data_IF_970621336076
#
_entry.id   IF_970621336076
#
_cell.length_a   1.000
_cell.length_b   1.000
_cell.length_c   1.000
_cell.angle_alpha   90.00
_cell.angle_beta   90.00
_cell.angle_gamma   90.00
#
_symmetry.space_group_name_H-M   'P 1'
#
loop_
_entity.id
_entity.type
_entity.pdbx_description
1 polymer ?
#
# COMPACT_ATOMS: atom_id res chain seq x y z
N UNK A 1 -52.40 6.86 8.71
CA UNK A 1 -51.35 8.22 8.86
C UNK A 1 -49.93 7.35 9.40
N UNK A 2 -50.02 6.39 10.23
CA UNK A 2 -48.72 5.64 10.85
C UNK A 2 -47.74 4.98 10.26
N UNK A 3 -48.22 4.51 9.31
CA UNK A 3 -47.74 3.76 7.59
C UNK A 3 -46.54 4.65 7.27
N UNK A 4 -46.73 5.84 6.91
CA UNK A 4 -45.34 6.92 6.12
C UNK A 4 -44.23 6.87 7.05
N UNK A 5 -44.66 7.34 8.46
CA UNK A 5 -43.62 7.62 9.17
C UNK A 5 -42.61 6.50 9.85
N UNK A 6 -43.55 4.96 9.81
CA UNK A 6 -43.09 3.62 9.72
C UNK A 6 -41.65 3.52 9.12
N UNK A 7 -42.11 3.81 7.70
CA UNK A 7 -41.38 3.37 6.61
C UNK A 7 -40.50 4.34 6.09
N UNK A 8 -40.58 5.78 6.80
CA UNK A 8 -39.59 6.23 7.31
C UNK A 8 -38.41 6.46 7.73
N UNK A 9 -38.91 5.68 8.81
CA UNK A 9 -38.05 5.16 10.28
C UNK A 9 -37.11 4.01 9.64
N UNK A 10 -37.76 3.25 8.75
CA UNK A 10 -36.92 2.35 8.32
C UNK A 10 -36.07 2.29 7.35
N UNK A 11 -36.25 3.12 6.51
CA UNK A 11 -35.65 3.90 5.68
C UNK A 11 -34.21 4.47 6.17
N UNK A 12 -34.42 5.31 7.13
CA UNK A 12 -33.61 5.58 7.71
C UNK A 12 -32.42 5.01 8.46
N UNK A 13 -32.98 3.64 9.27
CA UNK A 13 -32.68 2.81 10.07
C UNK A 13 -31.66 1.68 8.94
N UNK A 14 -31.99 1.53 7.37
CA UNK A 14 -31.56 0.98 6.52
C UNK A 14 -30.08 1.43 6.14
N UNK A 15 -30.51 2.97 6.20
CA UNK A 15 -29.36 3.48 5.85
C UNK A 15 -28.18 3.48 6.41
N UNK A 16 -28.33 3.89 7.55
CA UNK A 16 -27.50 4.31 9.36
C UNK A 16 -26.77 2.66 8.87
N UNK A 17 -27.02 1.32 8.63
CA UNK A 17 -26.85 -0.08 8.50
C UNK A 17 -25.82 0.18 7.18
N UNK A 18 -26.31 0.41 6.10
CA UNK A 18 -25.35 0.79 5.59
C UNK A 18 -24.14 1.50 5.89
N UNK A 19 -24.58 2.66 6.47
CA UNK A 19 -23.11 3.39 6.38
C UNK A 19 -22.52 2.60 7.62
N UNK A 20 -22.56 2.23 8.54
CA UNK A 20 -21.47 1.07 9.20
C UNK A 20 -20.72 0.51 8.75
N UNK A 21 -21.45 -0.53 8.02
CA UNK A 21 -21.22 -1.70 7.18
C UNK A 21 -19.60 -0.93 5.85
N UNK A 22 -19.80 0.22 5.06
CA UNK A 22 -18.92 0.69 4.41
C UNK A 22 -17.97 1.47 5.52
N UNK A 23 -17.99 1.35 6.62
CA UNK A 23 -16.60 1.97 7.58
C UNK A 23 -16.35 0.55 7.61
N UNK A 24 -16.86 -0.57 8.49
CA UNK A 24 -16.05 -1.73 8.23
C UNK A 24 -15.20 -2.05 7.00
N UNK A 25 -15.85 -2.04 6.05
CA UNK A 25 -14.94 -2.80 4.72
C UNK A 25 -13.54 -1.79 4.44
N UNK A 26 -13.43 -0.38 5.55
CA UNK A 26 -12.24 0.48 5.30
C UNK A 26 -10.95 -0.28 5.95
N UNK A 27 -11.65 -1.23 6.99
CA UNK A 27 -10.62 -1.32 8.10
C UNK A 27 -8.90 -2.64 7.65
N UNK A 28 -8.72 -2.48 6.29
CA UNK A 28 -7.94 -2.93 5.88
C UNK A 28 -6.46 -2.50 5.74
N UNK A 29 -5.43 -2.58 5.68
CA UNK A 29 -3.94 -2.37 5.44
C UNK A 29 -3.85 -1.82 4.02
N UNK A 30 -4.00 -0.87 3.89
CA UNK A 30 -3.18 0.49 2.55
C UNK A 30 -2.30 1.44 3.13
N UNK A 31 -1.37 1.35 2.21
CA UNK A 31 -0.20 2.57 2.39
C UNK A 31 -0.97 4.28 2.41
N UNK A 32 -0.32 4.53 3.40
CA UNK A 32 -0.63 6.14 4.00
C UNK A 32 0.63 6.75 3.08
N UNK A 33 1.96 6.25 3.45
CA UNK A 33 2.94 6.86 2.99
C UNK A 33 3.79 6.04 1.98
N UNK A 34 4.52 6.32 1.39
CA UNK A 34 5.61 5.41 0.16
C UNK A 34 6.72 6.43 -0.04
N UNK A 35 8.04 5.96 -0.03
CA UNK A 35 8.80 6.85 -0.20
C UNK A 35 10.18 5.76 -1.53
N UNK A 36 10.16 5.80 -2.38
CA UNK A 36 9.63 7.05 -3.28
C UNK A 36 8.15 7.30 -3.12
N UNK A 37 7.44 7.92 -3.71
CA UNK A 37 6.06 8.55 -3.70
C UNK A 37 5.79 7.97 -5.01
N UNK A 38 4.24 7.91 -5.60
CA UNK A 38 3.66 7.25 -6.93
C UNK A 38 4.25 8.43 -7.51
N UNK A 39 4.27 8.62 -8.51
CA UNK A 39 4.77 9.04 -9.84
C UNK A 39 6.01 10.19 -9.20
N UNK A 40 6.92 10.26 -8.61
CA UNK A 40 7.78 11.11 -8.02
C UNK A 40 9.10 10.42 -8.81
N UNK A 41 9.91 12.02 -9.97
CA UNK A 41 10.96 11.74 -10.08
C UNK A 41 12.26 12.01 -8.97
N UNK A 42 13.23 11.25 -9.24
CA UNK A 42 14.11 11.27 -8.12
C UNK A 42 15.61 11.88 -9.15
N UNK A 43 16.06 12.69 -8.71
CA UNK A 43 17.77 13.12 -9.58
C UNK A 43 18.46 12.57 -9.26
N UNK A 44 18.41 11.26 -8.13
CA UNK A 44 19.53 10.45 -7.29
C UNK A 44 18.74 9.14 -6.78
N UNK A 45 19.43 8.18 -7.22
CA UNK A 45 18.80 6.57 -7.26
C UNK A 45 18.21 6.53 -5.65
N UNK A 46 17.53 6.38 -4.90
CA UNK A 46 16.92 5.22 -3.87
C UNK A 46 17.84 4.25 -3.22
N UNK A 47 18.06 4.38 -2.13
CA UNK A 47 18.69 3.03 -1.40
C UNK A 47 17.97 1.87 -1.43
N UNK A 48 16.73 2.42 -0.88
CA UNK A 48 15.64 1.81 -0.31
C UNK A 48 14.34 2.38 -0.61
N UNK A 49 13.17 1.18 -0.58
CA UNK A 49 12.07 1.60 -0.89
C UNK A 49 10.81 1.51 0.94
N UNK A 50 10.62 2.50 1.32
CA UNK A 50 9.43 2.70 2.36
C UNK A 50 7.86 2.22 1.75
N UNK A 51 7.14 1.79 2.70
CA UNK A 51 5.64 1.86 2.18
C UNK A 51 5.00 1.65 3.74
N UNK A 52 4.00 2.94 4.51
CA UNK A 52 4.05 2.78 5.51
C UNK A 52 2.53 2.54 5.13
N UNK A 53 1.75 1.59 5.97
CA UNK A 53 0.13 0.84 6.37
C UNK A 53 -0.17 2.01 7.39
N UNK A 54 -1.61 1.83 7.15
CA UNK A 54 -2.17 2.41 8.24
C UNK A 54 -2.85 1.15 8.77
N UNK A 55 -2.59 0.26 9.60
CA UNK A 55 -2.62 -1.04 9.91
C UNK A 55 -1.88 -2.06 10.04
N UNK A 56 -1.48 -2.93 10.92
CA UNK A 56 -0.53 -3.34 11.19
C UNK A 56 -0.74 -4.75 10.30
N UNK A 57 0.55 -5.31 9.75
CA UNK A 57 1.02 -6.31 8.61
C UNK A 57 1.63 -7.89 8.82
N UNK A 58 1.40 -8.92 8.36
CA UNK A 58 1.88 -9.99 8.95
C UNK A 58 3.69 -9.94 8.38
N UNK A 59 4.23 -10.25 8.63
CA UNK A 59 5.64 -10.67 8.20
C UNK A 59 6.11 -11.70 7.79
N UNK A 60 5.54 -12.63 7.86
CA UNK A 60 5.47 -14.06 7.05
C UNK A 60 4.71 -13.97 5.47
N UNK A 61 4.20 -13.28 5.15
CA UNK A 61 3.60 -13.04 3.59
C UNK A 61 3.95 -11.76 2.75
N UNK A 62 4.57 -10.78 3.51
CA UNK A 62 4.93 -9.74 2.96
C UNK A 62 5.81 -9.73 1.88
N UNK A 63 5.66 -9.18 0.89
CA UNK A 63 6.22 -9.32 -0.49
C UNK A 63 6.60 -7.46 -0.72
N UNK A 64 7.45 -7.46 -1.66
CA UNK A 64 7.77 -6.18 -2.08
C UNK A 64 9.07 -6.79 -2.85
N UNK A 65 8.40 -5.84 -4.42
CA UNK A 65 9.51 -5.97 -5.55
C UNK A 65 9.39 -4.33 -6.41
N UNK A 66 11.01 -4.58 -6.85
CA UNK A 66 11.18 -3.34 -7.64
C UNK A 66 11.79 -3.58 -9.02
N UNK A 67 10.72 -3.25 -10.06
CA UNK A 67 11.03 -3.96 -11.13
C UNK A 67 10.84 -3.11 -12.42
N UNK A 68 12.02 -3.07 -12.75
CA UNK A 68 12.59 -2.13 -14.22
C UNK A 68 12.10 -2.32 -15.41
N UNK A 69 12.45 -1.29 -16.45
CA UNK A 69 12.22 -1.71 -17.77
C UNK A 69 12.58 -2.96 -18.12
N UNK A 70 13.85 -3.53 -17.61
CA UNK A 70 14.40 -4.71 -18.69
C UNK A 70 13.89 -5.46 -17.62
N UNK A 71 12.78 -5.80 -16.59
CA UNK A 71 11.55 -6.60 -16.12
C UNK A 71 12.70 -7.13 -14.62
N UNK A 72 14.01 -6.77 -14.71
CA UNK A 72 14.38 -7.40 -13.06
C UNK A 72 14.01 -6.40 -11.81
N UNK A 73 14.53 -7.35 -10.89
CA UNK A 73 13.99 -7.04 -10.15
C UNK A 73 15.23 -6.50 -9.04
N UNK A 74 15.21 -5.49 -8.73
CA UNK A 74 16.31 -4.46 -7.83
C UNK A 74 15.86 -4.41 -6.24
N UNK A 75 15.06 -5.61 -5.69
CA UNK A 75 14.98 -5.60 -4.51
C UNK A 75 16.42 -6.49 -3.78
N UNK A 76 17.26 -6.06 -2.80
CA UNK A 76 17.75 -6.77 -2.11
C UNK A 76 17.41 -7.47 -0.79
N UNK A 77 17.51 -8.75 -1.06
CA UNK A 77 17.18 -9.55 0.48
C UNK A 77 15.87 -9.45 0.68
N UNK A 78 15.31 -10.26 1.77
CA UNK A 78 13.81 -10.20 2.53
C UNK A 78 13.63 -8.74 3.11
N UNK A 79 12.10 -8.33 2.68
CA UNK A 79 11.81 -7.17 3.28
C UNK A 79 11.59 -6.95 4.52
N UNK A 80 11.95 -6.14 5.23
CA UNK A 80 11.77 -5.60 6.65
C UNK A 80 10.41 -5.18 7.16
N UNK A 81 10.17 -5.39 8.12
CA UNK A 81 8.72 -4.43 8.83
C UNK A 81 9.20 -3.96 10.05
N UNK A 82 9.19 -2.71 10.17
CA UNK A 82 9.77 -2.03 11.57
C UNK A 82 8.21 -0.98 11.63
N UNK A 83 9.08 0.11 12.49
CA UNK A 83 7.52 0.82 13.34
C UNK A 83 6.09 -0.07 14.03
N UNK A 84 6.03 -0.85 14.82
CA UNK A 84 5.08 -1.30 15.42
C UNK A 84 4.01 -2.34 14.27
N UNK A 85 5.40 -2.53 13.01
CA UNK A 85 4.27 -3.65 12.27
C UNK A 85 3.38 -2.89 11.30
N UNK A 86 3.84 -1.69 10.73
CA UNK A 86 3.24 -0.95 10.12
C UNK A 86 4.42 -0.65 8.60
N UNK A 87 5.51 -0.79 8.86
CA UNK A 87 6.19 0.04 7.75
C UNK A 87 7.17 -1.37 7.15
N UNK A 88 6.77 -1.23 5.64
CA UNK A 88 7.51 -2.45 4.83
C UNK A 88 8.48 -1.38 4.29
N UNK A 89 9.93 -2.28 4.24
CA UNK A 89 10.77 -1.32 3.55
C UNK A 89 11.80 -2.56 3.27
N UNK A 90 12.09 -2.44 1.87
CA UNK A 90 13.27 -3.19 1.41
C UNK A 90 14.73 -2.21 0.67
N UNK A 91 15.86 -2.72 1.24
CA UNK A 91 17.16 -2.04 0.03
C UNK A 91 17.41 -2.44 -1.36
N UNK A 92 17.56 -1.81 -1.90
CA UNK A 92 17.64 -1.69 -3.40
C UNK A 92 19.41 -1.65 -3.65
N UNK A 93 19.52 -2.88 -4.93
CA UNK A 93 20.77 -2.65 -5.48
C UNK A 93 20.29 -1.42 -6.35
N UNK A 94 21.90 -0.74 -6.49
CA UNK A 94 21.91 0.42 -7.67
C UNK A 94 21.13 0.82 -8.73
N UNK A 95 19.87 1.76 -8.89
CA UNK A 95 19.20 1.81 -10.03
C UNK A 95 19.94 3.21 -10.72
N UNK A 96 19.64 2.64 -12.31
CA UNK A 96 20.33 3.20 -13.35
C UNK A 96 18.94 4.01 -13.66
N UNK A 97 18.98 5.12 -14.53
CA UNK A 97 18.11 6.32 -14.47
C UNK A 97 17.03 5.55 -15.37
N UNK A 98 15.61 5.80 -15.20
CA UNK A 98 14.63 4.79 -15.86
C UNK A 98 13.40 5.08 -14.72
N UNK A 99 12.25 4.65 -15.26
CA UNK A 99 10.77 4.17 -14.20
C UNK A 99 11.14 2.76 -13.94
N UNK A 100 10.77 2.89 -12.43
CA UNK A 100 10.65 1.31 -11.91
C UNK A 100 9.27 1.67 -11.49
N UNK A 101 8.64 0.14 -10.96
CA UNK A 101 7.32 -0.50 -10.50
C UNK A 101 7.91 -0.86 -9.51
N UNK A 102 7.14 -0.75 -8.31
CA UNK A 102 7.14 -1.16 -7.35
C UNK A 102 5.73 -1.69 -7.05
N UNK A 103 5.83 -2.73 -6.65
CA UNK A 103 5.12 -3.97 -6.52
C UNK A 103 4.96 -4.73 -5.16
N UNK A 104 3.71 -4.44 -4.51
CA UNK A 104 3.57 -5.06 -3.38
C UNK A 104 2.36 -5.48 -3.18
N UNK A 105 2.67 -6.47 -1.56
CA UNK A 105 1.61 -7.68 -1.51
C UNK A 105 1.69 -8.01 0.33
N UNK A 106 0.81 -7.50 0.91
CA UNK A 106 1.10 -8.00 2.54
C UNK A 106 -0.38 -8.70 2.95
N UNK A 107 -0.24 -8.85 3.95
CA UNK A 107 -1.58 -9.81 4.95
C UNK A 107 -1.76 -9.18 5.81
N UNK A 108 -2.58 -8.72 6.66
CA UNK A 108 -2.97 -7.65 7.67
C UNK A 108 -3.25 -8.69 8.68
N UNK A 109 -3.08 -8.04 9.91
CA UNK A 109 -3.32 -9.23 10.85
C UNK A 109 -4.43 -9.62 11.22
N UNK A 110 -5.90 -9.02 10.58
CA UNK A 110 -6.80 -9.83 10.47
C UNK A 110 -7.18 -10.89 9.05
N UNK A 111 -5.90 -11.37 8.67
CA UNK A 111 -6.12 -12.10 7.81
C UNK A 111 -6.62 -11.76 6.38
N UNK A 112 -6.78 -10.59 5.81
CA UNK A 112 -6.84 -10.15 4.99
C UNK A 112 -5.59 -9.53 3.74
N UNK A 113 -5.97 -9.98 2.67
CA UNK A 113 -4.98 -9.90 1.30
C UNK A 113 -5.64 -8.51 1.27
N UNK A 114 -3.92 -7.63 0.51
CA UNK A 114 -3.85 -6.02 0.04
C UNK A 114 -2.59 -6.38 -0.70
N UNK A 115 -2.84 -5.70 -1.61
CA UNK A 115 -1.91 -5.68 -2.81
C UNK A 115 -2.10 -4.10 -3.83
N UNK A 116 -0.26 -3.78 -4.27
CA UNK A 116 -0.80 -2.78 -5.14
C UNK A 116 0.63 -2.64 -5.69
N UNK A 117 0.34 -1.70 -6.98
CA UNK A 117 1.32 -1.40 -7.38
C UNK A 117 1.45 0.20 -7.66
N UNK A 118 2.79 0.90 -7.60
CA UNK A 118 3.02 2.09 -8.27
C UNK A 118 4.85 2.36 -9.11
N UNK A 119 4.74 3.19 -9.43
CA UNK A 119 6.43 3.98 -10.42
C UNK A 119 6.57 5.31 -9.82
N UNK A 120 7.93 5.23 -10.11
CA UNK A 120 8.83 6.32 -9.68
C UNK A 120 9.46 6.16 -10.72
N UNK A 121 10.69 7.58 -10.94
CA UNK A 121 11.60 7.73 -12.09
C UNK A 121 12.78 8.26 -11.45
N UNK A 122 13.88 7.12 -11.68
CA UNK A 122 15.07 8.16 -11.71
C UNK A 122 15.52 8.79 -13.03
N UNK A 123 16.09 10.11 -12.26
CA UNK A 123 16.59 11.01 -13.40
C UNK A 123 17.69 11.38 -13.82
N UNK A 124 18.78 10.95 -12.83
CA UNK A 124 20.04 10.69 -12.78
C UNK A 124 20.84 10.23 -11.39
N UNK A 125 22.00 10.17 -11.91
CA UNK A 125 22.77 10.24 -10.24
C UNK A 125 23.18 8.38 -10.50
N UNK A 126 23.20 7.71 -11.72
CA UNK A 126 23.47 6.00 -11.11
C UNK A 126 25.00 5.51 -11.83
N UNK A 127 25.15 6.51 -12.18
CA UNK A 127 26.86 6.26 -12.35
C UNK A 127 27.59 6.13 -11.37
#
# INVERSE_FOLDING_TARGET
MTSKLSRLAAAALMMAALAVLARAAAAHSFPEEQHPSAGQKLSAPPSEIQIKFDAPIEKLFAKLQVIGVDGKDYVIGEPLICDDGIELSSKLATLKPGEYTVKWAVVCIDTHHTQGSYSFTVTGGGA
#
